data_IF_391356614671
#
_entry.id   IF_391356614671
#
_cell.length_a   1.000
_cell.length_b   1.000
_cell.length_c   1.000
_cell.angle_alpha   90.00
_cell.angle_beta   90.00
_cell.angle_gamma   90.00
#
_symmetry.space_group_name_H-M   'P 1'
#
loop_
_entity.id
_entity.type
_entity.pdbx_description
1 polymer ?
#
# COMPACT_ATOMS: atom_id res chain seq x y z
N UNK A 1 -4.72 -21.03 -3.48
CA UNK A 1 -4.71 -21.01 -2.36
C UNK A 1 -3.59 -20.42 -2.05
N UNK A 2 -4.53 -18.98 -1.06
CA UNK A 2 -3.49 -18.56 -0.30
C UNK A 2 -3.22 -19.07 1.10
N UNK A 3 -2.24 -19.95 1.39
CA UNK A 3 -1.81 -20.47 2.59
C UNK A 3 -0.90 -20.49 3.28
N UNK A 4 -0.86 -18.99 4.52
CA UNK A 4 0.44 -19.40 5.53
C UNK A 4 1.23 -18.18 5.56
N UNK A 5 0.80 -17.05 5.22
CA UNK A 5 1.38 -15.27 5.64
C UNK A 5 0.05 -14.80 5.95
N UNK A 6 0.04 -14.70 7.07
CA UNK A 6 -0.71 -14.44 8.26
C UNK A 6 -0.03 -13.21 8.71
N UNK A 7 -0.11 -11.41 7.67
CA UNK A 7 0.57 -10.86 7.77
C UNK A 7 0.11 -9.11 7.52
N UNK A 8 -1.39 -8.75 6.92
CA UNK A 8 -1.82 -7.70 6.35
C UNK A 8 -3.36 -7.97 6.42
N UNK A 9 -3.95 -8.87 7.38
CA UNK A 9 -5.39 -9.08 7.59
C UNK A 9 -5.96 -7.71 7.58
N UNK A 10 -5.19 -6.19 8.28
CA UNK A 10 -6.12 -4.94 8.52
C UNK A 10 -5.49 -4.03 8.10
N UNK A 11 -5.49 -3.00 7.77
CA UNK A 11 -4.93 -1.61 7.75
C UNK A 11 -4.18 -1.31 9.18
N UNK A 12 -4.16 -1.59 10.45
CA UNK A 12 -3.76 -1.91 11.43
C UNK A 12 -2.66 -2.06 11.70
N UNK A 13 -2.50 -3.90 11.17
CA UNK A 13 -1.61 -4.58 10.61
C UNK A 13 -0.08 -3.42 9.94
N UNK A 14 -0.74 -2.96 9.27
CA UNK A 14 -0.12 -2.12 8.07
C UNK A 14 0.77 -0.95 8.69
N UNK A 15 0.02 -0.38 10.06
CA UNK A 15 0.73 0.65 10.39
C UNK A 15 1.55 0.35 11.41
N UNK A 16 1.20 -0.75 12.08
CA UNK A 16 2.05 -1.49 12.86
C UNK A 16 3.21 -1.52 12.23
N UNK A 17 3.57 -2.48 11.38
CA UNK A 17 4.74 -2.85 10.30
C UNK A 17 5.37 -1.16 9.88
N UNK A 18 4.43 -0.65 9.45
CA UNK A 18 5.33 0.86 8.96
C UNK A 18 5.52 1.34 9.96
N UNK A 19 5.05 1.42 11.53
CA UNK A 19 5.62 2.03 12.78
C UNK A 19 7.23 1.40 13.16
N UNK A 20 6.82 -0.03 13.07
CA UNK A 20 8.09 -1.21 13.08
C UNK A 20 8.93 -0.62 12.10
N UNK A 21 8.88 -0.74 11.26
CA UNK A 21 10.02 0.12 10.18
C UNK A 21 10.71 1.39 10.38
N UNK A 22 10.21 2.34 10.69
CA UNK A 22 10.33 3.64 11.32
C UNK A 22 11.12 3.62 12.35
N UNK A 23 10.81 2.78 13.44
CA UNK A 23 11.53 2.81 14.80
C UNK A 23 12.65 1.78 14.43
N UNK A 24 12.83 1.08 13.67
CA UNK A 24 14.28 0.43 13.17
C UNK A 24 15.42 1.59 12.44
N UNK A 25 14.83 2.21 11.22
CA UNK A 25 15.28 3.51 11.02
C UNK A 25 15.87 4.93 11.31
N UNK A 26 14.87 5.10 12.05
CA UNK A 26 15.56 6.32 13.18
C UNK A 26 15.83 7.62 12.17
N UNK A 27 14.58 7.85 11.23
CA UNK A 27 15.10 8.65 10.23
C UNK A 27 14.35 9.95 10.50
N UNK A 28 14.39 11.18 10.92
CA UNK A 28 13.25 12.31 10.95
C UNK A 28 12.67 12.49 9.85
N UNK A 29 13.41 12.58 8.79
CA UNK A 29 12.73 12.72 7.42
C UNK A 29 11.55 11.98 7.05
N UNK A 30 11.90 10.40 7.38
CA UNK A 30 10.95 9.69 7.24
C UNK A 30 9.46 10.01 7.31
N UNK A 31 9.86 9.84 9.32
CA UNK A 31 8.71 10.39 10.53
C UNK A 31 7.49 11.64 9.86
N UNK A 32 8.39 12.63 9.35
CA UNK A 32 8.16 13.76 9.11
C UNK A 32 7.08 13.39 7.59
N UNK A 33 7.91 13.20 6.43
CA UNK A 33 6.66 12.78 5.37
C UNK A 33 5.56 11.60 5.74
N UNK A 34 6.22 10.77 6.98
CA UNK A 34 4.62 9.59 7.21
C UNK A 34 3.97 10.95 7.86
N UNK A 35 3.72 11.74 8.48
CA UNK A 35 2.60 12.73 9.53
C UNK A 35 2.15 13.64 8.35
N UNK A 36 2.98 13.94 7.53
CA UNK A 36 2.66 15.31 6.26
C UNK A 36 1.39 14.44 5.42
N UNK A 37 2.58 13.33 4.95
CA UNK A 37 1.39 12.89 4.45
C UNK A 37 1.34 11.40 4.28
N UNK A 38 0.54 11.00 5.12
CA UNK A 38 0.53 9.61 5.67
C UNK A 38 0.03 8.67 4.29
N UNK A 39 -1.09 9.07 3.31
CA UNK A 39 -1.15 8.07 2.40
C UNK A 39 -0.33 7.81 1.50
N UNK A 40 0.76 8.70 0.93
CA UNK A 40 1.24 8.77 0.09
C UNK A 40 2.79 7.88 0.73
N UNK A 41 2.85 8.15 2.23
CA UNK A 41 3.98 7.40 2.81
C UNK A 41 4.09 5.89 2.46
N UNK A 42 2.50 5.55 2.92
CA UNK A 42 1.72 4.20 3.02
C UNK A 42 2.19 3.63 2.15
N UNK A 43 1.17 4.17 0.91
CA UNK A 43 1.49 3.59 -0.59
C UNK A 43 2.91 3.58 -1.05
N UNK A 44 4.05 4.23 -0.71
CA UNK A 44 5.49 4.62 -0.97
C UNK A 44 5.76 2.82 -0.27
N UNK A 45 5.63 2.84 0.81
CA UNK A 45 6.13 1.77 1.56
C UNK A 45 5.62 0.48 1.39
N UNK A 46 3.97 0.08 0.98
CA UNK A 46 3.76 -0.90 0.41
C UNK A 46 4.46 -1.08 -0.81
N UNK A 47 4.40 -0.25 -1.63
CA UNK A 47 5.28 -0.19 -3.09
C UNK A 47 6.50 -0.86 -2.53
N UNK A 48 7.53 -0.81 -1.69
CA UNK A 48 8.86 -0.98 -1.80
C UNK A 48 8.84 -2.57 -0.78
N UNK A 49 7.58 -2.68 -0.41
CA UNK A 49 7.49 -4.21 0.89
C UNK A 49 6.97 -5.19 -0.02
N UNK A 50 6.10 -4.87 -1.25
CA UNK A 50 5.82 -5.72 -2.26
C UNK A 50 6.81 -6.31 -3.12
N UNK A 51 7.79 -4.82 -3.92
CA UNK A 51 8.73 -5.13 -4.31
C UNK A 51 9.84 -6.39 -3.75
N UNK A 52 10.20 -5.96 -2.42
CA UNK A 52 10.49 -6.88 -1.71
C UNK A 52 10.52 -8.01 -1.83
N UNK A 53 9.47 -8.22 -1.36
CA UNK A 53 8.75 -9.36 -1.47
C UNK A 53 8.44 -10.59 -2.52
N UNK A 54 7.72 -9.43 -3.65
CA UNK A 54 8.43 -10.68 -4.79
C UNK A 54 9.69 -11.01 -5.58
N UNK A 55 10.24 -10.24 -5.43
CA UNK A 55 11.88 -10.16 -5.50
C UNK A 55 12.98 -10.66 -4.53
N UNK A 56 12.30 -11.26 -3.26
CA UNK A 56 12.59 -12.42 -2.95
C UNK A 56 13.09 -13.56 -3.45
N UNK A 57 14.18 -13.74 -3.26
CA UNK A 57 14.85 -15.65 -3.68
C UNK A 57 14.62 -16.64 -2.85
N UNK A 58 13.60 -17.21 -3.22
CA UNK A 58 12.94 -18.19 -2.13
C UNK A 58 14.20 -20.05 -2.29
N UNK A 59 13.72 -20.87 -1.55
CA UNK A 59 14.46 -21.93 -1.39
C UNK A 59 14.95 -22.55 -2.81
N UNK A 60 13.73 -22.43 -3.77
CA UNK A 60 13.90 -22.73 -5.30
C UNK A 60 15.28 -22.41 -6.12
N UNK A 61 15.66 -21.11 -5.68
CA UNK A 61 16.37 -19.98 -6.39
C UNK A 61 16.15 -18.88 -6.93
N UNK A 62 15.25 -19.36 -7.70
CA UNK A 62 13.77 -18.19 -7.97
C UNK A 62 13.69 -17.24 -7.00
N UNK A 63 12.88 -15.47 -7.46
CA UNK A 63 12.23 -15.56 -7.37
C UNK A 63 10.85 -14.95 -7.01
N UNK A 64 9.68 -15.09 -6.01
CA UNK A 64 8.56 -15.84 -5.48
C UNK A 64 8.12 -14.92 -7.17
N UNK A 65 8.09 -13.89 -7.25
CA UNK A 65 7.13 -14.10 -8.59
C UNK A 65 7.55 -14.66 -10.35
N UNK A 66 8.98 -15.15 -10.58
CA UNK A 66 9.13 -15.62 -11.46
C UNK A 66 9.02 -16.81 -11.10
N UNK A 67 8.96 -17.50 -10.11
CA UNK A 67 8.38 -19.11 -9.76
C UNK A 67 7.16 -19.12 -9.74
N UNK A 68 5.76 -18.20 -9.82
CA UNK A 68 4.81 -18.05 -9.88
C UNK A 68 4.25 -17.79 -11.36
N UNK A 69 5.16 -17.05 -12.07
CA UNK A 69 4.69 -16.70 -13.30
C UNK A 69 5.26 -17.93 -14.50
N UNK A 70 6.35 -18.83 -13.91
CA UNK A 70 6.68 -19.76 -15.02
C UNK A 70 5.59 -21.06 -14.89
N UNK A 71 5.16 -20.88 -13.53
CA UNK A 71 3.96 -21.73 -13.04
C UNK A 71 2.61 -22.20 -14.71
N UNK A 72 2.88 -20.47 -14.16
CA UNK A 72 1.23 -19.96 -14.63
C UNK A 72 1.51 -20.11 -16.31
N UNK A 73 2.99 -19.97 -16.84
CA UNK A 73 3.50 -19.60 -18.28
C UNK A 73 3.22 -21.03 -19.01
N UNK A 74 4.06 -21.77 -17.95
CA UNK A 74 4.07 -23.59 -18.56
C UNK A 74 2.98 -24.50 -18.67
N UNK A 75 2.07 -23.93 -17.81
CA UNK A 75 0.48 -24.39 -18.09
C UNK A 75 -0.46 -23.64 -18.89
N UNK A 76 -0.18 -22.65 -19.53
CA UNK A 76 -0.70 -21.60 -20.65
C UNK A 76 -0.11 -22.44 -22.18
N UNK A 77 0.75 -21.96 -21.96
CA UNK A 77 1.55 -22.57 -23.02
C UNK A 77 1.53 -24.23 -23.68
N UNK A 78 1.48 -24.77 -22.50
CA UNK A 78 1.35 -26.42 -22.80
C UNK A 78 -0.53 -26.52 -23.45
N UNK A 79 -1.18 -25.96 -23.05
CA UNK A 79 -2.31 -25.70 -23.46
C UNK A 79 -2.59 -25.03 -24.82
N UNK A 80 -1.87 -24.27 -25.20
CA UNK A 80 -1.82 -23.08 -26.72
C UNK A 80 -1.40 -23.80 -27.20
N UNK A 81 -0.16 -24.63 -26.98
CA UNK A 81 0.33 -25.82 -28.08
C UNK A 81 0.02 -27.24 -28.40
N UNK A 82 -1.27 -27.67 -26.97
CA UNK A 82 -2.50 -28.99 -27.62
C UNK A 82 -3.58 -27.84 -28.15
N UNK A 83 -4.03 -27.30 -28.07
CA UNK A 83 -4.64 -26.27 -29.03
C UNK A 83 -3.89 -26.44 -30.66
N UNK A 84 -3.00 -25.75 -30.98
CA UNK A 84 -2.65 -26.05 -31.75
C UNK A 84 -2.37 -27.32 -32.74
N UNK A 85 -1.96 -28.16 -32.00
CA UNK A 85 -1.78 -29.69 -32.56
C UNK A 85 -3.19 -30.32 -32.38
N UNK A 86 -4.68 -29.93 -32.07
CA UNK A 86 -5.80 -30.59 -32.27
C UNK A 86 -5.99 -30.05 -33.29
N UNK A 87 -6.08 -29.42 -33.77
CA UNK A 87 -6.20 -28.33 -35.03
C UNK A 87 -5.19 -28.75 -36.34
N UNK A 88 -4.12 -29.57 -36.14
CA UNK A 88 -3.67 -29.94 -37.34
C UNK A 88 -3.87 -31.32 -37.69
N UNK A 89 -5.15 -32.03 -37.42
CA UNK A 89 -5.16 -33.21 -37.53
C UNK A 89 -6.12 -33.58 -38.44
N UNK A 90 -6.60 -32.28 -39.44
CA UNK A 90 -7.44 -32.07 -40.99
C UNK A 90 -7.25 -31.51 -41.78
N UNK A 91 -5.86 -31.21 -41.82
CA UNK A 91 -5.04 -30.06 -42.77
C UNK A 91 -4.91 -30.36 -44.27
N UNK A 92 -5.80 -31.55 -45.03
CA UNK A 92 -5.32 -31.15 -46.15
C UNK A 92 -7.15 -30.34 -46.83
N UNK A 93 -7.56 -29.95 -46.27
CA UNK A 93 -8.77 -29.01 -46.93
C UNK A 93 -9.07 -27.78 -46.26
N UNK A 94 -8.53 -27.41 -45.19
CA UNK A 94 -8.88 -26.54 -44.32
C UNK A 94 -8.00 -24.74 -44.29
N UNK A 95 -8.94 -24.08 -44.55
CA UNK A 95 -8.97 -22.60 -44.88
C UNK A 95 -8.00 -21.81 -43.58
N UNK A 96 -6.94 -20.59 -43.48
CA UNK A 96 -6.67 -20.25 -42.77
C UNK A 96 -7.73 -19.87 -41.75
N UNK A 97 -8.24 -19.21 -42.37
CA UNK A 97 -9.89 -18.88 -41.35
C UNK A 97 -10.63 -19.77 -40.68
N UNK A 98 -10.56 -20.89 -41.15
CA UNK A 98 -11.18 -22.53 -40.45
C UNK A 98 -10.51 -22.73 -39.36
N UNK A 99 -8.80 -22.86 -39.33
CA UNK A 99 -7.90 -22.75 -38.58
C UNK A 99 -7.70 -21.87 -37.16
N UNK A 100 -8.13 -20.46 -37.51
CA UNK A 100 -7.95 -19.65 -36.54
C UNK A 100 -9.03 -19.65 -35.91
N UNK A 101 -10.43 -19.55 -36.55
CA UNK A 101 -11.73 -19.92 -35.66
C UNK A 101 -11.23 -20.89 -34.51
N UNK A 102 -10.96 -22.40 -34.99
CA UNK A 102 -10.94 -23.35 -34.01
C UNK A 102 -9.69 -22.92 -32.68
N UNK A 103 -8.83 -22.23 -33.21
CA UNK A 103 -7.96 -21.99 -32.41
C UNK A 103 -8.31 -20.81 -31.43
N UNK A 104 -8.74 -19.93 -31.97
CA UNK A 104 -9.53 -18.98 -31.26
C UNK A 104 -9.93 -19.84 -30.15
N UNK A 105 -11.10 -20.27 -30.60
CA UNK A 105 -12.39 -21.56 -29.68
C UNK A 105 -11.83 -22.25 -28.64
N UNK A 106 -10.45 -22.44 -28.76
CA UNK A 106 -9.69 -23.20 -27.66
C UNK A 106 -9.00 -22.47 -27.08
N UNK A 107 -8.49 -21.47 -27.58
CA UNK A 107 -7.19 -20.61 -27.03
C UNK A 107 -7.82 -19.71 -25.85
N UNK A 108 -9.21 -19.03 -26.04
CA UNK A 108 -10.14 -17.81 -25.10
C UNK A 108 -10.35 -18.18 -23.99
N UNK A 109 -10.39 -19.51 -23.38
CA UNK A 109 -10.08 -19.69 -22.43
C UNK A 109 -9.24 -20.20 -21.63
N UNK A 110 -7.73 -20.24 -22.09
CA UNK A 110 -6.71 -20.08 -22.10
C UNK A 110 -5.85 -18.58 -21.46
N UNK A 111 -6.03 -17.82 -22.32
CA UNK A 111 -5.27 -16.46 -22.62
C UNK A 111 -6.47 -15.54 -23.20
N UNK A 112 -6.65 -14.28 -22.15
CA UNK A 112 -7.34 -13.46 -22.85
C UNK A 112 -6.82 -12.94 -23.97
N UNK A 113 -8.12 -12.42 -25.30
CA UNK A 113 -7.84 -11.32 -26.40
C UNK A 113 -7.91 -10.54 -26.48
N UNK A 114 -7.12 -9.86 -26.98
CA UNK A 114 -7.38 -8.34 -27.57
C UNK A 114 -8.56 -7.85 -28.12
N UNK A 115 -9.40 -7.03 -28.62
CA UNK A 115 -9.62 -6.37 -29.41
C UNK A 115 -9.54 -6.61 -31.00
N UNK A 116 -8.19 -6.08 -31.04
CA UNK A 116 -7.44 -6.43 -32.45
C UNK A 116 -7.36 -7.94 -32.79
N UNK A 117 -7.68 -8.80 -31.92
CA UNK A 117 -7.80 -10.19 -32.64
C UNK A 117 -8.79 -10.05 -33.77
N UNK A 118 -9.71 -9.82 -33.50
CA UNK A 118 -11.02 -9.66 -34.44
C UNK A 118 -10.39 -9.04 -35.91
N UNK A 119 -9.42 -8.04 -35.74
CA UNK A 119 -8.87 -7.62 -37.25
C UNK A 119 -8.46 -9.29 -38.03
N UNK A 120 -8.02 -9.89 -37.25
CA UNK A 120 -7.36 -11.22 -38.18
C UNK A 120 -8.40 -11.92 -38.73
N UNK A 121 -9.73 -12.23 -38.12
CA UNK A 121 -11.20 -12.71 -38.71
C UNK A 121 -11.41 -11.80 -40.24
N UNK A 122 -10.71 -10.41 -40.04
CA UNK A 122 -11.20 -9.70 -41.56
C UNK A 122 -10.36 -9.76 -42.94
N UNK A 123 -9.20 -10.42 -42.29
CA UNK A 123 -8.06 -11.13 -43.37
C UNK A 123 -8.23 -12.20 -44.13
N UNK A 124 -9.46 -11.50 -45.45
CA UNK A 124 -9.79 -12.42 -46.46
C UNK A 124 -8.80 -12.95 -46.99
N UNK A 125 -7.85 -12.90 -47.57
CA UNK A 125 -6.73 -12.63 -47.95
C UNK A 125 -5.45 -13.47 -47.91
N UNK A 126 -5.60 -14.32 -46.77
CA UNK A 126 -4.24 -14.85 -46.51
C UNK A 126 -4.36 -16.41 -46.56
N UNK A 127 -3.46 -16.82 -47.54
CA UNK A 127 -3.46 -18.29 -48.05
C UNK A 127 -2.31 -19.02 -47.42
N UNK A 128 -2.19 -19.81 -46.50
CA UNK A 128 -1.18 -20.74 -46.19
C UNK A 128 -1.45 -21.72 -46.72
N UNK A 129 -0.07 -21.99 -47.46
CA UNK A 129 0.02 -23.14 -48.18
C UNK A 129 0.46 -24.26 -48.38
N UNK A 130 1.76 -23.98 -46.67
CA UNK A 130 2.05 -24.68 -46.15
C UNK A 130 2.03 -24.78 -44.20
N UNK A 131 0.51 -25.28 -44.13
CA UNK A 131 0.48 -25.38 -42.98
C UNK A 131 1.00 -26.27 -41.68
N UNK A 132 2.13 -27.33 -42.01
CA UNK A 132 2.95 -27.80 -41.82
C UNK A 132 3.82 -26.77 -41.11
N UNK A 133 4.66 -26.07 -41.73
CA UNK A 133 5.70 -25.01 -41.10
C UNK A 133 4.91 -24.10 -40.61
N UNK A 134 3.73 -23.90 -40.83
CA UNK A 134 3.17 -22.20 -40.18
C UNK A 134 2.51 -22.78 -38.79
N UNK A 135 2.36 -23.97 -38.22
CA UNK A 135 1.81 -24.56 -37.18
C UNK A 135 3.37 -24.65 -36.03
N UNK A 136 4.16 -25.20 -37.00
CA UNK A 136 5.68 -25.03 -36.24
C UNK A 136 6.35 -24.36 -35.77
N UNK A 137 6.05 -22.94 -36.52
CA UNK A 137 6.62 -21.29 -36.41
C UNK A 137 5.75 -20.99 -35.11
N UNK A 138 4.08 -21.27 -35.07
CA UNK A 138 3.62 -20.41 -33.88
C UNK A 138 3.75 -21.43 -32.83
N UNK A 139 4.08 -22.89 -32.52
CA UNK A 139 4.63 -23.70 -31.31
C UNK A 139 5.92 -22.70 -31.21
N UNK A 140 6.85 -22.64 -31.80
CA UNK A 140 8.05 -22.22 -31.61
C UNK A 140 7.52 -20.68 -30.98
N UNK A 141 6.73 -20.38 -31.55
CA UNK A 141 6.79 -18.30 -30.92
C UNK A 141 6.18 -18.64 -29.92
N UNK A 142 5.47 -19.40 -29.70
CA UNK A 142 4.95 -19.79 -27.95
C UNK A 142 5.72 -19.99 -27.10
N UNK A 143 6.77 -20.71 -27.70
CA UNK A 143 8.60 -21.27 -27.03
C UNK A 143 9.43 -19.76 -26.48
N UNK A 144 9.61 -19.14 -27.75
CA UNK A 144 9.97 -17.72 -27.43
C UNK A 144 9.93 -16.92 -26.34
N UNK A 145 8.23 -16.70 -26.46
CA UNK A 145 7.20 -15.86 -25.45
C UNK A 145 7.41 -16.66 -24.05
N UNK A 146 7.18 -17.92 -23.91
CA UNK A 146 7.68 -18.03 -22.55
C UNK A 146 9.28 -17.68 -22.26
N UNK A 147 10.08 -17.84 -22.79
CA UNK A 147 11.95 -18.00 -22.45
C UNK A 147 11.67 -16.15 -22.33
N UNK A 148 10.99 -15.71 -23.28
CA UNK A 148 11.11 -13.84 -23.07
C UNK A 148 10.64 -13.71 -21.82
N UNK A 149 9.17 -14.53 -20.92
CA UNK A 149 8.74 -13.91 -19.74
C UNK A 149 9.55 -14.59 -18.94
N UNK A 150 10.18 -15.21 -18.85
CA UNK A 150 10.93 -15.85 -17.41
C UNK A 150 12.18 -14.91 -17.33
N UNK A 151 13.00 -14.30 -18.66
CA UNK A 151 13.89 -13.81 -18.45
C UNK A 151 13.26 -12.69 -18.09
N UNK A 152 12.80 -11.96 -18.09
CA UNK A 152 11.77 -10.73 -17.45
C UNK A 152 11.59 -10.45 -15.97
N UNK A 153 11.33 -11.89 -15.70
CA UNK A 153 10.77 -12.20 -14.05
C UNK A 153 12.14 -12.10 -13.31
N UNK A 154 13.06 -13.38 -13.88
CA UNK A 154 14.31 -13.98 -13.47
C UNK A 154 15.00 -12.34 -13.18
N UNK A 155 15.44 -11.41 -13.82
CA UNK A 155 15.99 -9.84 -13.48
C UNK A 155 15.01 -8.58 -12.86
N UNK A 156 13.78 -9.17 -12.57
CA UNK A 156 13.02 -7.99 -12.61
C UNK A 156 13.33 -7.31 -11.50
N UNK A 157 12.66 -6.04 -11.21
CA UNK A 157 12.78 -5.12 -10.36
C UNK A 157 10.89 -4.17 -10.33
N UNK A 158 11.36 -3.33 -9.73
CA UNK A 158 10.15 -2.33 -9.54
C UNK A 158 9.35 -1.81 -10.82
N UNK A 159 10.16 -2.39 -12.27
CA UNK A 159 9.88 -1.64 -13.37
C UNK A 159 9.13 -2.84 -13.87
N UNK A 160 9.35 -4.33 -13.71
CA UNK A 160 8.74 -5.20 -13.99
C UNK A 160 7.17 -5.59 -13.29
N UNK A 161 6.88 -5.38 -12.43
CA UNK A 161 5.77 -4.74 -12.10
C UNK A 161 4.97 -3.73 -11.80
N UNK A 162 5.54 -2.69 -12.71
CA UNK A 162 4.84 -1.67 -12.94
C UNK A 162 4.62 -2.11 -14.53
N UNK A 163 4.99 -3.05 -15.27
CA UNK A 163 4.74 -3.63 -16.53
C UNK A 163 3.58 -4.67 -16.51
N UNK A 164 3.18 -4.83 -15.44
CA UNK A 164 2.01 -5.91 -14.79
C UNK A 164 0.68 -5.22 -15.62
N UNK A 165 -0.27 -5.76 -16.17
CA UNK A 165 -1.72 -4.96 -16.20
C UNK A 165 -2.18 -4.66 -15.19
N UNK A 166 -2.16 -5.24 -14.00
CA UNK A 166 -2.97 -5.33 -12.84
C UNK A 166 -1.56 -5.23 -11.63
N UNK A 167 -1.23 -3.89 -11.48
CA UNK A 167 0.15 -3.69 -10.30
C UNK A 167 -0.33 -3.75 -9.00
N UNK A 168 0.62 -5.71 -8.53
CA UNK A 168 -0.26 -6.05 -7.03
C UNK A 168 0.02 -4.72 -6.40
N UNK A 169 1.40 -3.69 -5.90
CA UNK A 169 1.00 -2.98 -4.98
C UNK A 169 0.18 -2.40 -5.11
N UNK A 170 -0.22 -1.33 -6.02
CA UNK A 170 -1.76 -0.55 -6.17
C UNK A 170 -2.86 -1.29 -6.15
N UNK A 171 -2.85 -2.33 -6.31
CA UNK A 171 -4.59 -3.49 -5.78
C UNK A 171 -4.38 -3.72 -4.33
N UNK A 172 -3.33 -3.88 -3.75
CA UNK A 172 -3.02 -4.19 -2.16
C UNK A 172 -3.02 -2.58 -1.79
N UNK A 173 -2.73 -1.86 -2.43
CA UNK A 173 -2.81 -0.12 -1.21
C UNK A 173 -4.09 -0.19 -1.18
N UNK A 174 -4.99 -0.03 -2.94
CA UNK A 174 -6.33 0.24 -2.95
C UNK A 174 -7.36 -0.23 -1.63
N UNK A 175 -6.90 -1.96 -1.29
CA UNK A 175 -7.80 -2.79 -0.57
C UNK A 175 -7.53 -2.26 0.80
N UNK A 176 -6.09 -2.25 0.98
CA UNK A 176 -5.84 -2.50 2.91
C UNK A 176 -5.62 -0.89 3.87
N UNK A 177 -6.03 0.21 2.74
CA UNK A 177 -5.54 1.75 3.54
C UNK A 177 -7.07 2.07 3.32
N UNK A 178 -7.93 1.82 3.29
CA UNK A 178 -9.29 2.14 3.26
C UNK A 178 -9.90 4.18 3.18
N UNK A 179 -9.88 4.21 4.47
CA UNK A 179 -10.41 5.34 4.85
C UNK A 179 -8.78 6.79 4.86
N UNK A 180 -9.11 7.75 4.02
CA UNK A 180 -7.48 8.05 4.28
C UNK A 180 -7.52 9.50 4.78
N UNK A 181 -8.62 9.64 5.46
CA UNK A 181 -8.81 11.13 6.01
C UNK A 181 -8.14 11.28 7.70
N UNK A 182 -7.65 12.25 7.86
CA UNK A 182 -6.99 12.66 8.92
C UNK A 182 -7.45 13.45 9.93
N UNK A 183 -6.86 13.29 11.21
CA UNK A 183 -7.81 14.16 12.24
C UNK A 183 -6.51 15.49 12.01
N UNK A 184 -8.01 16.43 11.84
CA UNK A 184 -7.71 17.91 11.86
C UNK A 184 -6.79 18.56 12.55
N UNK A 185 -6.50 18.00 13.87
CA UNK A 185 -5.62 18.42 14.78
C UNK A 185 -4.39 17.88 15.12
N UNK A 186 -4.04 16.27 14.82
CA UNK A 186 -3.24 15.49 14.97
C UNK A 186 -2.60 14.86 13.66
N UNK A 187 -3.02 14.88 12.67
CA UNK A 187 -3.40 13.99 11.43
C UNK A 187 -3.05 12.84 11.74
N UNK A 188 -3.08 12.05 12.64
CA UNK A 188 -3.75 10.48 12.63
C UNK A 188 -4.85 10.15 11.45
N UNK A 189 -4.80 9.32 11.06
CA UNK A 189 -5.75 8.74 9.74
C UNK A 189 -6.87 7.71 10.51
N UNK A 190 -7.77 7.47 10.41
CA UNK A 190 -8.66 7.43 10.16
C UNK A 190 -8.82 5.48 10.45
N UNK A 191 -9.15 5.28 11.38
CA UNK A 191 -8.82 3.69 11.51
C UNK A 191 -9.81 2.54 10.48
N UNK A 192 -10.95 2.93 9.77
CA UNK A 192 -11.50 2.34 9.12
C UNK A 192 -11.20 1.92 7.70
N UNK A 193 -11.30 0.90 7.19
CA UNK A 193 -10.81 -0.12 6.20
C UNK A 193 -11.78 -0.05 4.77
N UNK A 194 -12.58 0.94 5.08
CA UNK A 194 -13.04 1.48 3.85
C UNK A 194 -13.70 3.15 3.65
N UNK A 195 -14.06 3.43 2.56
CA UNK A 195 -14.78 4.83 2.70
C UNK A 195 -15.93 4.75 3.15
N UNK A 196 -16.67 5.29 4.19
CA UNK A 196 -17.57 5.26 5.02
C UNK A 196 -18.33 6.30 4.95
N UNK A 197 -19.61 6.38 5.53
CA UNK A 197 -20.69 7.43 5.71
C UNK A 197 -20.15 7.13 7.32
N UNK A 198 -20.59 8.30 7.76
CA UNK A 198 -20.35 9.04 9.59
C UNK A 198 -19.05 9.27 9.81
N UNK A 199 -19.01 9.59 11.16
CA UNK A 199 -17.72 10.09 11.78
C UNK A 199 -16.28 9.07 11.62
N UNK A 200 -15.25 10.53 11.07
CA UNK A 200 -14.03 9.74 11.08
C UNK A 200 -13.50 9.36 12.82
N UNK A 201 -12.75 8.39 12.78
CA UNK A 201 -12.12 8.40 14.30
C UNK A 201 -10.90 7.77 14.16
N UNK A 202 -9.56 7.77 15.76
CA UNK A 202 -8.77 6.94 15.51
C UNK A 202 -8.82 6.56 17.24
N UNK A 203 -8.20 5.39 17.37
CA UNK A 203 -8.18 4.45 18.64
C UNK A 203 -7.10 5.54 19.52
N UNK A 204 -5.83 5.97 18.68
CA UNK A 204 -5.14 6.99 19.22
C UNK A 204 -5.06 7.95 18.74
N UNK A 205 -4.13 9.29 19.17
CA UNK A 205 -3.85 10.84 18.50
C UNK A 205 -2.50 10.60 18.88
N UNK A 206 -1.77 11.57 18.15
CA UNK A 206 -0.29 11.65 18.42
C UNK A 206 -0.23 12.84 19.43
N UNK A 207 0.74 13.00 20.49
CA UNK A 207 1.28 14.28 20.92
C UNK A 207 0.87 15.88 19.45
N UNK A 208 -0.16 16.62 20.24
CA UNK A 208 0.25 17.81 19.48
C UNK A 208 1.51 18.43 18.53
N UNK A 209 2.33 18.29 19.68
CA UNK A 209 3.36 18.82 19.27
C UNK A 209 4.38 18.39 17.85
N UNK A 210 3.87 16.87 17.55
CA UNK A 210 4.14 16.45 16.21
C UNK A 210 3.72 17.15 15.28
N UNK A 211 2.44 17.55 15.50
CA UNK A 211 1.92 18.46 14.57
C UNK A 211 2.38 19.71 14.47
N UNK A 212 2.77 20.11 14.97
CA UNK A 212 4.07 21.32 15.35
C UNK A 212 2.50 22.36 16.05
N UNK A 213 1.49 22.02 16.90
CA UNK A 213 1.20 22.62 18.60
C UNK A 213 1.98 23.22 19.09
N UNK A 214 2.04 23.96 19.83
CA UNK A 214 3.05 24.69 20.83
C UNK A 214 2.49 25.53 22.09
N UNK A 215 2.86 25.73 23.36
CA UNK A 215 2.47 27.04 24.04
C UNK A 215 2.78 28.01 23.57
N UNK A 216 2.07 29.55 23.44
CA UNK A 216 2.31 30.83 22.97
C UNK A 216 3.19 31.36 23.29
N UNK A 217 3.24 31.25 24.34
CA UNK A 217 4.27 32.37 25.95
C UNK A 217 5.74 31.42 26.17
N UNK A 218 5.45 29.95 26.31
CA UNK A 218 6.84 29.40 26.16
C UNK A 218 7.42 28.95 24.76
N UNK A 219 6.47 28.54 24.00
CA UNK A 219 7.00 28.33 22.15
C UNK A 219 7.16 26.53 22.50
N UNK A 220 6.99 26.61 23.40
CA UNK A 220 7.30 24.50 23.61
C UNK A 220 6.33 23.95 23.56
N UNK A 221 6.53 22.39 22.41
CA UNK A 221 5.51 21.36 21.71
C UNK A 221 4.99 21.25 22.86
N UNK A 222 3.96 20.87 22.38
CA UNK A 222 2.93 20.36 23.19
C UNK A 222 2.74 19.08 23.28
N UNK A 223 2.92 18.12 24.47
CA UNK A 223 2.65 16.61 24.74
C UNK A 223 1.74 16.04 24.54
N UNK A 224 0.37 16.69 25.13
CA UNK A 224 -1.09 16.31 25.14
C UNK A 224 -1.40 15.78 24.04
N UNK A 225 -2.31 14.80 24.27
CA UNK A 225 -3.36 14.45 22.85
C UNK A 225 -4.34 15.34 22.30
N UNK A 226 -5.02 15.24 21.31
CA UNK A 226 -6.45 15.58 20.76
C UNK A 226 -7.46 15.49 22.61
N UNK A 227 -7.65 14.31 22.43
CA UNK A 227 -8.53 13.69 23.72
C UNK A 227 -8.29 14.14 24.68
N UNK A 228 -6.78 14.58 25.37
CA UNK A 228 -6.50 15.33 26.52
C UNK A 228 -7.38 16.86 26.34
N UNK A 229 -6.82 17.84 25.16
CA UNK A 229 -7.18 18.87 24.84
C UNK A 229 -8.45 18.93 24.67
N UNK A 230 -9.59 18.66 24.29
CA UNK A 230 -10.71 18.56 24.12
C UNK A 230 -11.72 17.96 25.46
N UNK A 231 -10.97 17.68 26.24
CA UNK A 231 -11.50 17.66 27.72
C UNK A 231 -11.31 18.77 28.54
N UNK A 232 -10.27 19.70 28.25
CA UNK A 232 -10.00 20.85 28.88
C UNK A 232 -10.41 22.29 28.74
N UNK A 233 -9.90 23.68 28.64
CA UNK A 233 -10.60 24.78 28.24
C UNK A 233 -9.51 25.54 27.59
N UNK A 234 -8.28 24.49 26.63
CA UNK A 234 -7.21 25.35 26.39
C UNK A 234 -7.62 25.29 24.53
N UNK A 235 -7.48 26.16 23.78
CA UNK A 235 -7.42 27.03 22.84
C UNK A 235 -6.42 26.58 21.88
N UNK A 236 -6.69 26.55 20.52
CA UNK A 236 -6.00 26.03 19.10
C UNK A 236 -6.89 27.34 18.32
N UNK A 237 -5.42 27.11 17.70
CA UNK A 237 -6.01 28.24 15.97
C UNK A 237 -4.80 27.39 15.10
N UNK A 238 -4.91 27.47 13.89
CA UNK A 238 -4.20 26.81 12.68
C UNK A 238 -4.43 27.72 11.77
N UNK A 239 -4.26 27.18 10.41
CA UNK A 239 -4.17 27.56 8.90
C UNK A 239 -6.07 27.37 8.75
N UNK A 240 -6.59 26.10 9.12
CA UNK A 240 -8.16 25.91 8.89
C UNK A 240 -8.90 26.90 9.45
N UNK A 241 -8.33 27.73 11.06
CA UNK A 241 -9.30 28.32 11.74
C UNK A 241 -9.17 29.87 11.43
N UNK A 242 -8.11 30.08 10.07
CA UNK A 242 -7.63 31.46 10.25
C UNK A 242 -6.94 31.93 10.45
N UNK A 243 -6.28 31.37 11.94
CA UNK A 243 -5.66 31.75 12.72
C UNK A 243 -6.34 32.54 14.03
N UNK A 244 -7.90 32.30 13.74
CA UNK A 244 -8.75 32.49 14.80
C UNK A 244 -8.50 31.19 16.28
N UNK A 245 -9.23 31.85 16.91
CA UNK A 245 -8.77 30.90 18.38
C UNK A 245 -10.38 29.90 18.58
N UNK A 246 -10.56 28.75 19.15
CA UNK A 246 -11.47 27.56 18.99
C UNK A 246 -10.73 26.82 20.01
N UNK A 247 -12.09 26.97 21.00
CA UNK A 247 -11.55 26.03 22.33
C UNK A 247 -11.41 24.30 21.69
N UNK A 248 -10.30 23.79 22.09
CA UNK A 248 -10.29 22.52 21.67
C UNK A 248 -11.70 21.41 21.52
N UNK A 249 -12.26 21.86 22.78
CA UNK A 249 -13.48 21.18 23.30
C UNK A 249 -14.59 21.56 22.35
N UNK A 250 -14.67 22.60 21.69
CA UNK A 250 -15.42 23.11 20.56
C UNK A 250 -14.68 23.36 18.83
N UNK A 251 -13.85 22.30 18.70
CA UNK A 251 -13.15 21.70 17.11
C UNK A 251 -14.49 21.79 16.40
N UNK A 252 -15.62 20.94 16.73
CA UNK A 252 -16.15 21.04 15.93
C UNK A 252 -17.34 21.79 15.09
N UNK A 253 -17.31 22.87 15.41
CA UNK A 253 -17.70 24.02 15.14
C UNK A 253 -16.82 25.16 13.64
N UNK A 254 -15.95 24.45 13.86
CA UNK A 254 -14.69 25.02 12.37
C UNK A 254 -15.28 24.74 11.10
N UNK A 255 -15.49 23.90 11.22
CA UNK A 255 -16.17 23.57 9.49
C UNK A 255 -16.56 22.37 9.80
N UNK A 256 -17.34 21.71 8.46
CA UNK A 256 -17.84 20.38 8.12
C UNK A 256 -16.75 19.27 8.32
N UNK A 257 -15.53 19.69 8.13
CA UNK A 257 -14.53 18.80 7.69
C UNK A 257 -14.23 18.20 9.84
N UNK A 258 -13.63 19.47 10.55
CA UNK A 258 -13.64 19.00 11.82
C UNK A 258 -14.85 18.50 12.42
N UNK A 259 -16.22 19.25 12.38
CA UNK A 259 -17.66 17.99 12.57
C UNK A 259 -17.66 16.45 12.16
N UNK A 260 -17.07 16.27 11.05
CA UNK A 260 -16.80 14.64 11.12
C UNK A 260 -16.23 14.30 11.67
N UNK A 261 -15.01 14.30 12.64
CA UNK A 261 -14.52 13.93 13.30
C UNK A 261 -15.42 13.53 14.84
N UNK A 262 -14.45 12.57 15.47
CA UNK A 262 -15.14 11.81 16.78
C UNK A 262 -13.83 11.45 17.13
N UNK A 263 -13.20 12.79 18.04
CA UNK A 263 -12.68 13.10 19.41
C UNK A 263 -12.57 12.75 20.58
N UNK A 264 -13.04 11.70 20.89
CA UNK A 264 -13.17 11.47 22.22
C UNK A 264 -12.76 12.07 23.44
N UNK A 265 -13.72 13.12 24.48
CA UNK A 265 -12.52 14.03 25.25
C UNK A 265 -12.37 12.73 26.38
N UNK A 266 -11.18 12.55 26.67
CA UNK A 266 -10.52 11.73 28.05
C UNK A 266 -9.16 12.03 28.64
N UNK A 267 -9.49 12.53 29.77
CA UNK A 267 -7.95 12.83 30.21
C UNK A 267 -7.02 11.90 30.86
N UNK A 268 -7.88 10.60 30.91
CA UNK A 268 -6.87 9.39 31.28
C UNK A 268 -6.34 8.77 30.33
N UNK A 269 -6.68 9.28 28.51
CA UNK A 269 -5.31 8.71 27.64
C UNK A 269 -4.42 9.46 27.73
N UNK A 270 -3.21 8.96 27.22
CA UNK A 270 -1.49 10.11 26.97
C UNK A 270 -1.69 9.18 25.39
N UNK A 271 -0.34 9.60 24.87
CA UNK A 271 0.09 9.22 23.43
C UNK A 271 0.50 7.83 23.80
N UNK A 272 0.18 6.80 22.79
CA UNK A 272 1.20 5.31 22.87
C UNK A 272 2.26 5.86 23.16
N UNK A 273 3.09 4.92 23.54
CA UNK A 273 4.33 4.68 24.27
C UNK A 273 5.53 4.90 22.92
N UNK A 274 5.00 4.51 21.82
CA UNK A 274 5.37 4.70 20.66
C UNK A 274 5.45 6.10 19.99
N UNK A 275 5.16 7.30 20.14
CA UNK A 275 4.61 8.28 19.93
C UNK A 275 5.16 9.32 21.15
N UNK A 276 5.27 8.71 22.48
CA UNK A 276 5.69 9.26 23.59
C UNK A 276 7.63 9.43 22.81
N UNK A 277 7.48 7.78 22.42
CA UNK A 277 9.40 8.03 22.21
C UNK A 277 9.71 8.82 20.91
N UNK A 278 8.79 8.60 19.87
CA UNK A 278 9.09 9.13 18.49
C UNK A 278 9.49 11.00 19.17
N UNK A 279 8.56 11.41 19.91
CA UNK A 279 8.06 12.90 20.41
C UNK A 279 9.39 13.34 20.81
N UNK A 280 10.13 12.25 22.20
CA UNK A 280 11.40 12.69 22.98
C UNK A 280 12.37 12.28 22.12
N UNK A 281 12.69 11.40 20.97
CA UNK A 281 13.98 10.95 20.41
C UNK A 281 13.94 12.30 19.59
N UNK A 282 13.14 12.64 18.81
CA UNK A 282 13.37 13.68 17.99
C UNK A 282 12.52 15.06 18.10
N UNK A 283 12.71 15.40 19.35
CA UNK A 283 11.94 16.26 20.31
C UNK A 283 12.71 17.81 19.22
N UNK A 284 13.60 17.59 19.27
CA UNK A 284 14.62 18.88 19.12
C UNK A 284 14.09 18.97 17.44
N UNK A 285 14.41 17.79 16.69
CA UNK A 285 13.97 18.03 15.24
C UNK A 285 12.75 18.48 15.35
N UNK A 286 11.52 18.41 15.87
CA UNK A 286 10.49 18.62 15.90
C UNK A 286 10.62 20.62 16.23
N UNK A 287 11.14 20.55 17.26
CA UNK A 287 11.00 22.33 17.61
C UNK A 287 11.69 22.89 16.49
N UNK A 288 12.85 22.52 15.68
CA UNK A 288 13.50 23.00 14.36
C UNK A 288 12.36 23.37 13.30
N UNK A 289 11.86 21.96 12.99
CA UNK A 289 11.11 21.79 11.63
C UNK A 289 9.91 22.50 11.80
N UNK A 290 9.30 22.77 13.04
CA UNK A 290 7.90 23.88 13.88
C UNK A 290 8.56 25.16 13.91
N UNK A 291 9.88 25.65 14.15
CA UNK A 291 10.27 26.92 14.52
C UNK A 291 9.84 26.76 16.33
N UNK A 292 9.73 26.32 17.13
CA UNK A 292 9.21 26.01 18.00
C UNK A 292 10.52 25.90 19.49
N UNK A 293 10.11 26.31 20.40
CA UNK A 293 11.63 26.37 21.36
C UNK A 293 12.18 24.94 21.96
N UNK A 294 13.18 24.70 22.02
CA UNK A 294 13.62 23.13 22.36
C UNK A 294 14.59 23.84 23.54
N UNK A 295 13.59 23.72 24.71
CA UNK A 295 13.97 24.00 26.08
C UNK A 295 14.21 22.65 27.20
N UNK A 296 13.60 21.41 27.53
CA UNK A 296 14.04 20.69 27.61
C UNK A 296 13.12 19.12 27.31
N UNK A 297 13.28 18.14 27.24
CA UNK A 297 13.35 17.02 26.76
C UNK A 297 12.21 16.42 28.32
N UNK A 298 10.71 16.27 27.69
CA UNK A 298 9.43 15.90 28.99
C UNK A 298 10.50 15.13 29.96
N UNK A 299 10.70 15.46 31.03
CA UNK A 299 11.27 14.07 31.73
C UNK A 299 10.25 13.25 31.63
N UNK A 300 9.18 13.55 31.74
CA UNK A 300 7.94 12.33 31.99
C UNK A 300 8.39 11.17 30.95
N UNK A 301 8.95 11.34 29.98
CA UNK A 301 9.04 10.48 28.78
C UNK A 301 10.44 10.22 28.52
N UNK A 302 11.61 10.71 29.32
CA UNK A 302 13.04 10.82 29.20
C UNK A 302 13.83 9.01 29.39
N UNK A 303 12.84 8.10 29.90
CA UNK A 303 13.60 7.11 30.17
C UNK A 303 12.70 5.81 29.37
N UNK A 304 12.06 5.69 28.76
CA UNK A 304 11.35 5.10 27.69
C UNK A 304 11.96 3.74 27.28
N UNK A 305 11.77 2.67 27.42
CA UNK A 305 12.79 1.12 26.89
C UNK A 305 12.09 1.13 25.91
N UNK A 306 13.11 0.90 25.00
CA UNK A 306 13.08 0.51 23.41
C UNK A 306 12.50 -0.77 23.33
N UNK A 307 12.62 -1.75 24.04
CA UNK A 307 11.87 -3.27 24.00
C UNK A 307 10.50 -2.73 24.15
N UNK A 308 10.04 -2.13 25.08
CA UNK A 308 8.51 -1.63 25.53
C UNK A 308 7.87 -1.00 24.25
N UNK A 309 8.85 0.14 23.66
CA UNK A 309 8.24 0.73 22.81
C UNK A 309 8.07 -0.43 21.74
N UNK A 310 8.95 -1.34 21.09
CA UNK A 310 8.38 -2.75 20.21
C UNK A 310 7.46 -3.29 20.41
N UNK A 311 7.15 -3.67 21.89
CA UNK A 311 6.09 -4.65 22.44
C UNK A 311 4.46 -3.55 22.28
N UNK A 312 5.03 -2.03 22.46
CA UNK A 312 3.83 -1.40 22.72
C UNK A 312 3.26 -1.41 21.30
N UNK A 313 4.07 -1.19 19.78
CA UNK A 313 3.58 -1.61 18.43
C UNK A 313 3.20 -2.76 18.30
N UNK A 314 3.19 -3.88 18.74
CA UNK A 314 2.56 -5.26 18.70
C UNK A 314 1.18 -5.45 19.22
N UNK A 315 1.42 -5.13 20.74
CA UNK A 315 -0.01 -5.12 21.21
C UNK A 315 -1.21 -5.09 21.08
N UNK A 316 -0.80 -3.40 20.73
CA UNK A 316 -1.83 -2.37 20.46
C UNK A 316 -2.58 -3.09 19.16
N UNK A 317 -1.99 -3.67 17.77
CA UNK A 317 -2.34 -3.81 16.53
C UNK A 317 -3.37 -5.07 16.57
N UNK A 318 -3.01 -5.77 17.90
CA UNK A 318 -3.62 -6.97 18.02
C UNK A 318 -4.88 -7.37 18.15
N UNK A 319 -5.06 -6.32 19.12
CA UNK A 319 -6.19 -6.71 20.33
C UNK A 319 -7.35 -6.19 19.03
N UNK A 320 -7.33 -5.92 18.19
CA UNK A 320 -8.07 -5.04 17.34
C UNK A 320 -8.85 -6.20 16.33
N UNK A 321 -8.90 -7.16 16.63
CA UNK A 321 -9.24 -8.01 16.02
C UNK A 321 -11.08 -8.34 16.70
#
# INVERSE_FOLDING_TARGET
>A
MFSSHVTYSSKLTLYAKVMEDLFEKRDFGMYIRFINDTNTAMESWIKMYVSDYCFEIVESGKNRLEKQANEILEDSIEALIKCVKKNSLSTKDISFQVWLQNFYNCAQGIVPFSETVFDLFDMKEVEVTDFIQFEKKVIKNLEEVQKSHERIFRTGNLESLNSLVEKPHISLAKNILGCTKRCPLCYVTCIKTSDHPGEHSAPYHYPLGVAGYHDEKTKELMMETCNVLCAGELSFRNYDTYHKWYKYKDYRSVDEYYKSWNIAPNTSLEASLYWQWVFCQFYKEFAEYHMAKCNKIPLKWKNIVEEDVKNSIKIKFNDSS
#
